data_IF_670028181278
#
_entry.id   IF_670028181278
#
_cell.length_a   1.000
_cell.length_b   1.000
_cell.length_c   1.000
_cell.angle_alpha   90.00
_cell.angle_beta   90.00
_cell.angle_gamma   90.00
#
_symmetry.space_group_name_H-M   'P 1'
#
loop_
_entity.id
_entity.type
_entity.pdbx_description
1 polymer ?
#
# COMPACT_ATOMS: atom_id res chain seq x y z
N UNK A 1 -2.11 -15.46 -10.47
CA UNK A 1 -2.15 -14.52 -10.12
C UNK A 1 -1.59 -14.04 -8.75
N UNK A 2 -1.46 -14.83 -7.51
CA UNK A 2 -1.43 -15.59 -6.26
C UNK A 2 -0.46 -15.26 -5.36
N UNK A 3 0.83 -14.27 -5.81
CA UNK A 3 1.75 -14.09 -5.03
C UNK A 3 1.85 -12.79 -3.73
N UNK A 4 0.82 -11.81 -4.97
CA UNK A 4 0.78 -10.60 -4.23
C UNK A 4 -0.43 -10.83 -2.74
N UNK A 5 -1.13 -11.62 -3.05
CA UNK A 5 -1.59 -12.26 -2.02
C UNK A 5 -1.80 -13.28 -0.73
N UNK A 6 -1.14 -13.89 -1.61
CA UNK A 6 0.07 -14.63 -0.29
C UNK A 6 1.24 -13.68 0.37
N UNK A 7 1.77 -12.85 -0.40
CA UNK A 7 2.52 -11.96 0.57
C UNK A 7 1.89 -10.61 1.51
N UNK A 8 0.42 -10.30 1.58
CA UNK A 8 0.12 -9.50 1.80
C UNK A 8 -0.48 -10.18 3.25
N UNK A 9 -1.56 -11.62 2.71
CA UNK A 9 -1.61 -12.47 4.01
C UNK A 9 -0.64 -12.90 4.66
N UNK A 10 0.82 -12.59 4.45
CA UNK A 10 1.78 -13.59 5.70
C UNK A 10 2.41 -12.58 5.78
N UNK A 11 2.34 -10.96 5.60
CA UNK A 11 2.85 -9.62 5.83
C UNK A 11 1.69 -8.98 7.22
N UNK A 12 0.91 -9.03 6.38
CA UNK A 12 -0.30 -7.94 7.01
C UNK A 12 -0.86 -9.04 8.30
N UNK A 13 -1.12 -8.26 9.12
CA UNK A 13 -1.49 -8.97 10.74
C UNK A 13 -3.07 -8.10 11.49
N UNK A 14 -2.90 -7.29 11.04
CA UNK A 14 -4.34 -6.36 10.57
C UNK A 14 -5.40 -6.84 10.28
N UNK A 15 -6.78 -6.40 10.96
CA UNK A 15 -8.06 -6.94 9.94
C UNK A 15 -7.67 -5.84 8.59
N UNK A 16 -8.37 -6.55 7.58
CA UNK A 16 -8.85 -5.89 6.37
C UNK A 16 -10.01 -5.87 5.89
N UNK A 17 -10.20 -4.59 5.43
CA UNK A 17 -11.37 -4.59 4.23
C UNK A 17 -11.49 -5.54 3.19
N UNK A 18 -11.98 -5.76 1.88
CA UNK A 18 -11.94 -6.00 0.83
C UNK A 18 -11.43 -5.12 0.02
N UNK A 19 -11.92 -3.35 0.23
CA UNK A 19 -11.25 -2.50 -0.40
C UNK A 19 -9.79 -2.32 -0.11
N UNK A 20 -9.53 -2.37 1.16
CA UNK A 20 -8.31 -2.56 2.11
C UNK A 20 -6.91 -2.96 1.32
N UNK A 21 -7.60 -4.35 1.42
CA UNK A 21 -6.73 -5.35 0.61
C UNK A 21 -6.88 -5.13 -1.10
N UNK A 22 -7.54 -4.77 -1.57
CA UNK A 22 -7.85 -4.34 -3.10
C UNK A 22 -6.53 -3.21 -3.30
N UNK A 23 -6.72 -2.70 -2.41
CA UNK A 23 -5.54 -0.84 -2.70
C UNK A 23 -4.02 -1.65 -2.36
N UNK A 24 -3.91 -2.39 -1.39
CA UNK A 24 -2.46 -3.15 -1.03
C UNK A 24 -2.21 -4.27 -2.04
N UNK A 25 -3.44 -4.40 -2.72
CA UNK A 25 -3.04 -5.66 -3.83
C UNK A 25 -2.36 -4.53 -4.91
N UNK A 26 -3.30 -3.34 -5.37
CA UNK A 26 -2.74 -2.42 -6.45
C UNK A 26 -1.55 -2.36 -6.59
N UNK A 27 -0.94 -1.01 -5.09
CA UNK A 27 0.00 -0.56 -4.46
C UNK A 27 1.11 -1.32 -4.57
N UNK A 28 0.90 -3.14 -3.95
CA UNK A 28 2.35 -4.18 -4.30
C UNK A 28 2.69 -4.40 -5.42
N UNK A 29 1.37 -4.83 -6.14
CA UNK A 29 1.50 -5.11 -7.50
C UNK A 29 2.84 -3.84 -8.50
N UNK A 30 2.71 -2.82 -8.12
CA UNK A 30 3.17 -1.81 -8.57
C UNK A 30 4.85 -1.69 -8.48
N UNK A 31 5.18 -1.19 -7.37
CA UNK A 31 6.25 -1.08 -6.16
C UNK A 31 6.69 -2.71 -5.89
N UNK A 32 6.21 -3.76 -6.14
CA UNK A 32 6.71 -5.25 -5.66
C UNK A 32 6.69 -5.21 -4.02
N UNK A 33 6.65 -6.61 -3.76
CA UNK A 33 6.70 -7.11 -2.20
C UNK A 33 7.70 -6.80 -1.56
N UNK A 34 8.63 -6.20 -2.22
CA UNK A 34 9.87 -5.46 -1.51
C UNK A 34 9.61 -4.53 -0.92
N UNK A 35 8.85 -3.84 -1.50
CA UNK A 35 8.51 -2.16 -0.90
C UNK A 35 7.45 -2.56 0.41
N UNK A 36 6.55 -3.50 0.32
CA UNK A 36 5.66 -3.68 1.32
C UNK A 36 6.19 -3.93 2.64
N UNK A 37 7.30 -5.05 2.71
CA UNK A 37 8.12 -5.99 3.98
C UNK A 37 8.31 -4.58 4.57
N UNK A 38 9.35 -3.38 3.89
CA UNK A 38 10.50 -2.69 4.53
C UNK A 38 9.62 -1.25 4.94
N UNK A 39 8.66 -1.46 4.08
CA UNK A 39 7.71 0.13 4.54
C UNK A 39 7.17 0.48 5.79
N UNK A 40 6.99 1.69 6.34
CA UNK A 40 6.85 1.64 7.39
C UNK A 40 5.15 2.20 7.48
N UNK A 41 4.52 1.78 6.34
CA UNK A 41 2.95 1.75 6.22
C UNK A 41 2.84 0.77 6.70
N UNK A 42 2.96 -0.69 6.12
CA UNK A 42 3.22 -1.96 7.39
C UNK A 42 4.01 -1.79 8.52
N UNK A 43 5.16 -1.64 8.52
CA UNK A 43 5.81 -1.57 10.22
C UNK A 43 5.12 -0.57 11.19
N UNK A 44 5.16 0.26 10.79
CA UNK A 44 4.96 1.87 11.63
C UNK A 44 3.11 1.73 11.94
N UNK A 45 2.35 1.58 11.30
CA UNK A 45 0.34 1.77 11.02
C UNK A 45 0.13 0.72 10.98
N UNK A 46 -0.34 -0.21 9.64
CA UNK A 46 -1.16 -0.79 9.10
C UNK A 46 -1.17 -1.96 10.46
N UNK A 47 -0.18 -2.73 10.89
CA UNK A 47 -0.61 -4.30 11.62
C UNK A 47 -0.99 -3.65 13.54
N UNK A 48 -0.69 -2.28 13.29
CA UNK A 48 -1.11 -1.78 14.36
C UNK A 48 -2.57 -1.01 14.51
N UNK A 49 -2.86 -1.14 13.42
CA UNK A 49 -4.68 -0.58 12.96
C UNK A 49 -4.37 0.68 12.87
N UNK A 50 -3.73 1.60 12.66
CA UNK A 50 -3.34 3.02 12.22
C UNK A 50 -3.61 3.16 10.83
N UNK A 51 -4.78 2.79 10.69
CA UNK A 51 -5.58 2.56 8.96
C UNK A 51 -5.31 4.01 7.79
N UNK A 52 -5.61 5.24 8.58
CA UNK A 52 -5.21 6.40 8.18
C UNK A 52 -4.47 6.92 7.90
N UNK A 53 -3.51 6.61 8.77
CA UNK A 53 -1.35 6.82 8.57
C UNK A 53 -1.40 6.01 8.35
N UNK A 54 -1.06 4.33 7.62
CA UNK A 54 -1.45 4.00 7.10
C UNK A 54 -1.44 3.96 5.52
N UNK A 55 -2.70 4.18 5.22
CA UNK A 55 -3.70 5.23 4.00
C UNK A 55 -2.27 6.32 3.43
N UNK A 56 -1.86 7.26 4.57
CA UNK A 56 -1.32 8.06 3.91
C UNK A 56 0.50 7.86 3.67
N UNK A 57 0.78 7.19 4.08
CA UNK A 57 2.32 6.38 3.50
C UNK A 57 2.24 5.74 2.31
N UNK A 58 0.77 5.42 1.47
CA UNK A 58 0.67 5.53 -0.47
C UNK A 58 1.29 6.71 -0.58
N UNK A 59 0.86 7.60 0.16
CA UNK A 59 1.03 8.94 -1.26
C UNK A 59 2.66 9.51 -1.47
N UNK A 60 3.71 9.14 -0.49
CA UNK A 60 5.11 8.89 -0.63
C UNK A 60 6.05 8.16 -1.57
N UNK A 61 5.08 7.20 -2.16
CA UNK A 61 5.68 6.07 -3.44
C UNK A 61 5.39 6.98 -4.70
N UNK A 62 5.87 8.04 -4.98
CA UNK A 62 5.70 8.61 -5.89
C UNK A 62 6.52 9.35 -6.86
N UNK A 63 7.59 8.52 -6.17
CA UNK A 63 8.71 8.73 -7.24
C UNK A 63 9.63 7.29 -7.65
N UNK A 64 9.92 7.93 -9.01
CA UNK A 64 10.47 6.89 -9.84
C UNK A 64 11.95 7.41 -10.63
N UNK A 65 13.44 6.90 -10.13
CA UNK A 65 14.75 7.79 -10.05
C UNK A 65 14.51 9.36 -10.09
N UNK A 66 14.72 9.63 -8.81
CA UNK A 66 14.81 10.85 -7.96
C UNK A 66 13.62 11.89 -8.66
N UNK A 67 12.76 11.18 -9.56
CA UNK A 67 12.07 12.66 -9.87
C UNK A 67 10.59 11.90 -9.54
N UNK A 68 9.34 13.14 -9.00
CA UNK A 68 8.04 12.67 -8.76
C UNK A 68 7.31 12.90 -10.21
N UNK A 69 6.42 11.46 -10.05
CA UNK A 69 6.09 11.47 -11.36
C UNK A 69 4.43 11.67 -10.97
N UNK A 70 3.62 12.42 -12.00
CA UNK A 70 2.06 12.46 -11.94
C UNK A 70 1.39 11.23 -12.13
N UNK A 71 1.68 10.31 -13.12
CA UNK A 71 0.70 9.23 -13.31
C UNK A 71 1.11 8.34 -11.38
N UNK A 72 1.76 8.54 -11.40
CA UNK A 72 1.83 7.81 -9.65
C UNK A 72 1.37 8.45 -8.49
N UNK A 73 1.41 9.90 -8.41
CA UNK A 73 0.54 11.06 -7.74
C UNK A 73 -0.72 10.60 -7.66
N UNK A 74 -1.50 10.59 -9.45
CA UNK A 74 -2.94 10.45 -8.98
C UNK A 74 -3.31 8.70 -8.94
N UNK A 75 -2.55 7.82 -9.18
CA UNK A 75 -2.23 6.27 -8.65
C UNK A 75 -2.45 6.06 -7.31
N UNK A 76 -2.04 6.57 -6.48
CA UNK A 76 -1.52 6.92 -5.44
C UNK A 76 -2.80 7.24 -4.34
N UNK A 77 -3.51 8.26 -4.88
CA UNK A 77 -4.36 9.09 -4.60
C UNK A 77 -5.40 8.08 -4.83
N UNK A 78 -5.63 7.41 -5.82
CA UNK A 78 -6.89 6.32 -6.12
C UNK A 78 -7.09 5.20 -5.03
N UNK A 79 -5.67 4.69 -5.10
CA UNK A 79 -5.01 3.35 -4.18
C UNK A 79 -5.89 4.22 -2.51
N UNK A 80 -5.27 4.92 -2.03
CA UNK A 80 -5.66 5.95 -1.03
C UNK A 80 -6.95 6.06 -0.74
N UNK A 81 -7.99 6.52 -1.23
CA UNK A 81 -9.41 6.71 -1.45
C UNK A 81 -10.09 5.26 -1.33
N UNK A 82 -9.97 4.47 -2.61
CA UNK A 82 -10.15 3.15 -1.93
C UNK A 82 -9.63 2.51 -0.90
N UNK A 83 -8.94 2.45 -0.09
CA UNK A 83 -8.13 2.27 1.19
C UNK A 83 -8.86 2.76 2.43
N UNK A 84 -9.61 3.97 2.28
CA UNK A 84 -10.44 4.57 3.40
C UNK A 84 -11.57 4.48 2.60
N UNK A 85 -12.39 3.28 2.17
CA UNK A 85 -13.42 3.46 1.93
C UNK A 85 -14.04 2.41 3.26
#
# INVERSE_FOLDING_TARGET
MTWIRWTIEKLITAQLSDDMFSALCSWTYNLGTGALQRSSLRRLYLNDGRYEEAANELLRWVFCNGRRLRGLILRRNDERALFLT
#
